data_IF_086683583165
#
_entry.id   IF_086683583165
#
_cell.length_a   1.000
_cell.length_b   1.000
_cell.length_c   1.000
_cell.angle_alpha   90.00
_cell.angle_beta   90.00
_cell.angle_gamma   90.00
#
_symmetry.space_group_name_H-M   'P 1'
#
loop_
_entity.id
_entity.type
_entity.pdbx_description
1 polymer ?
#
# COMPACT_ATOMS: atom_id res chain seq x y z
N UNK A 1 -3.25 -6.65 -6.53
CA UNK A 1 -2.63 -6.68 -5.15
C UNK A 1 -0.89 -7.03 -5.94
N UNK A 2 -0.68 -7.38 -7.19
CA UNK A 2 0.64 -7.08 -7.98
C UNK A 2 1.43 -5.66 -7.76
N UNK A 3 0.95 -4.91 -8.68
CA UNK A 3 1.45 -3.80 -8.14
C UNK A 3 1.73 -2.95 -6.85
N UNK A 4 1.74 -3.25 -6.27
CA UNK A 4 1.43 -2.95 -4.40
C UNK A 4 2.77 -3.79 -3.76
N UNK A 5 3.36 -5.88 -4.55
CA UNK A 5 4.25 -6.29 -4.25
C UNK A 5 5.60 -4.87 -5.16
N UNK A 6 5.41 -5.05 -6.10
CA UNK A 6 6.84 -4.03 -6.68
C UNK A 6 6.86 -2.73 -5.83
N UNK A 7 5.54 -2.02 -5.06
CA UNK A 7 6.15 -0.81 -4.35
C UNK A 7 6.40 -1.15 -2.94
N UNK A 8 6.16 -2.35 -2.59
CA UNK A 8 6.95 -3.16 -1.18
C UNK A 8 8.25 -2.93 -1.57
N UNK A 9 8.51 -3.84 -2.20
CA UNK A 9 10.03 -4.39 -3.08
C UNK A 9 10.74 -3.05 -3.24
N UNK A 10 10.51 -2.19 -3.60
CA UNK A 10 11.35 -1.26 -3.84
C UNK A 10 11.99 -0.02 -2.45
N UNK A 11 11.64 -0.81 -1.47
CA UNK A 11 11.86 -0.45 -0.11
C UNK A 11 12.77 -1.68 0.21
N UNK A 12 13.02 -2.42 -0.37
CA UNK A 12 13.36 -3.79 0.13
C UNK A 12 14.78 -3.79 -0.37
N UNK A 13 15.45 -4.28 -1.49
CA UNK A 13 16.34 -4.74 -2.57
C UNK A 13 15.82 -4.38 -4.05
N UNK A 14 17.22 -4.64 -5.06
CA UNK A 14 17.05 -4.25 -6.33
C UNK A 14 16.55 -6.09 -6.66
N UNK A 15 17.08 -6.92 -6.21
CA UNK A 15 16.48 -8.15 -6.56
C UNK A 15 15.03 -8.58 -6.30
N UNK A 16 14.57 -8.13 -5.20
CA UNK A 16 13.13 -8.44 -4.92
C UNK A 16 12.26 -7.30 -6.07
N UNK A 17 12.56 -6.21 -6.44
CA UNK A 17 11.88 -5.49 -7.40
C UNK A 17 12.28 -6.35 -8.81
N UNK A 18 13.46 -6.49 -9.38
CA UNK A 18 13.20 -7.19 -10.76
C UNK A 18 12.32 -8.86 -10.57
N UNK A 19 12.00 -10.06 -9.25
CA UNK A 19 11.34 -10.73 -9.36
C UNK A 19 9.79 -10.20 -9.27
N UNK A 20 9.53 -9.50 -8.45
CA UNK A 20 8.21 -8.55 -8.30
C UNK A 20 7.70 -8.13 -10.20
N UNK A 21 8.72 -7.57 -10.36
CA UNK A 21 8.24 -6.71 -11.69
C UNK A 21 7.56 -8.03 -12.84
N UNK A 22 8.88 -9.40 -12.55
CA UNK A 22 8.37 -10.25 -13.47
C UNK A 22 6.90 -10.92 -13.36
N UNK A 23 6.87 -11.33 -11.94
CA UNK A 23 5.35 -11.74 -11.44
C UNK A 23 4.18 -10.72 -12.21
N UNK A 24 4.58 -9.51 -11.88
CA UNK A 24 3.63 -8.32 -12.61
C UNK A 24 3.08 -8.61 -14.59
N UNK A 25 4.59 -8.73 -14.89
CA UNK A 25 4.66 -8.90 -16.37
C UNK A 25 3.81 -10.05 -16.65
N UNK A 26 4.03 -11.39 -16.30
CA UNK A 26 3.64 -12.40 -15.88
C UNK A 26 1.78 -12.66 -15.76
N UNK A 27 1.49 -11.58 -14.93
CA UNK A 27 -0.38 -11.99 -14.64
C UNK A 27 -0.48 -10.62 -15.95
N UNK A 28 -0.13 -9.40 -16.25
CA UNK A 28 -0.47 -8.34 -16.73
C UNK A 28 -0.25 -8.09 -18.26
N UNK A 29 0.96 -8.57 -18.58
CA UNK A 29 1.56 -8.62 -19.86
C UNK A 29 3.33 -7.82 -19.74
N UNK A 30 3.87 -7.97 -21.28
CA UNK A 30 5.13 -7.41 -20.71
C UNK A 30 5.46 -5.61 -20.69
N UNK A 31 4.28 -5.14 -20.75
CA UNK A 31 4.42 -3.40 -20.64
C UNK A 31 4.86 -3.16 -19.08
N UNK A 32 4.49 -4.11 -18.68
CA UNK A 32 5.09 -3.17 -17.09
C UNK A 32 6.52 -3.11 -16.71
N UNK A 33 6.59 -2.37 -15.86
CA UNK A 33 8.11 -1.74 -14.53
C UNK A 33 7.81 -1.54 -13.67
N UNK A 34 8.54 -0.74 -12.66
CA UNK A 34 8.29 -0.63 -11.63
C UNK A 34 7.86 1.02 -11.03
N UNK A 35 8.43 1.75 -12.78
CA UNK A 35 7.62 3.07 -12.20
C UNK A 35 6.10 3.29 -12.94
N UNK A 36 5.63 2.39 -13.71
CA UNK A 36 4.61 2.21 -14.10
C UNK A 36 3.64 1.73 -13.23
N UNK A 37 4.20 0.81 -12.12
CA UNK A 37 3.23 -0.03 -11.10
C UNK A 37 3.19 1.28 -9.93
N UNK A 38 4.22 2.30 -9.75
CA UNK A 38 4.03 3.43 -8.61
C UNK A 38 3.40 4.63 -8.63
N UNK A 39 3.59 4.91 -10.89
CA UNK A 39 2.13 5.70 -11.17
C UNK A 39 1.25 5.58 -10.97
N UNK A 40 1.00 4.14 -10.94
CA UNK A 40 -0.84 3.88 -11.04
C UNK A 40 -1.07 3.89 -9.38
N UNK A 41 -0.25 3.27 -8.55
CA UNK A 41 -0.74 3.18 -7.47
C UNK A 41 -0.98 4.62 -6.43
N UNK A 42 0.09 5.78 -6.75
CA UNK A 42 -0.13 6.97 -6.49
C UNK A 42 -1.07 7.84 -7.00
N UNK A 43 -1.85 7.43 -8.32
CA UNK A 43 -2.72 8.46 -8.59
C UNK A 43 -4.25 7.42 -8.17
N UNK A 44 -5.05 8.71 -8.94
CA UNK A 44 -6.38 8.24 -8.67
C UNK A 44 -6.63 6.14 -8.73
N UNK A 45 -6.32 5.82 -9.43
CA UNK A 45 -6.38 4.37 -9.43
C UNK A 45 -6.28 3.67 -8.37
N UNK A 46 -4.92 3.92 -8.10
CA UNK A 46 -4.64 3.07 -6.31
C UNK A 46 -5.63 3.69 -4.92
N UNK A 47 -5.97 5.15 -5.29
CA UNK A 47 -7.12 5.82 -4.38
C UNK A 47 -8.64 4.81 -4.68
N UNK A 48 -9.09 4.44 -5.77
CA UNK A 48 -10.09 3.93 -6.01
C UNK A 48 -10.20 2.77 -5.36
N UNK A 49 -8.81 1.72 -5.53
CA UNK A 49 -8.35 0.44 -5.20
C UNK A 49 -8.38 0.10 -3.78
N UNK A 50 -7.99 1.47 -2.61
CA UNK A 50 -8.08 1.57 -1.52
C UNK A 50 -9.14 1.59 -0.68
N UNK A 51 -9.94 2.85 -1.46
CA UNK A 51 -11.53 2.80 -1.26
C UNK A 51 -12.50 1.94 -1.10
N UNK A 52 -12.15 0.49 -2.44
CA UNK A 52 -13.11 -0.36 -2.60
C UNK A 52 -12.76 -1.71 -2.29
N UNK A 53 -11.35 -1.93 -1.53
CA UNK A 53 -10.59 -3.02 -0.92
C UNK A 53 -11.48 -3.49 0.20
N UNK A 54 -11.31 -5.06 0.08
CA UNK A 54 -12.05 -5.23 1.65
C UNK A 54 -11.03 -5.02 3.00
N UNK A 55 -11.71 -5.16 4.38
CA UNK A 55 -10.97 -4.07 5.21
C UNK A 55 -9.29 -5.09 5.20
N UNK A 56 -9.22 -6.39 5.14
CA UNK A 56 -8.09 -7.32 5.44
C UNK A 56 -7.13 -6.27 4.14
N UNK A 57 -7.61 -6.29 3.54
CA UNK A 57 -6.63 -5.93 2.13
C UNK A 57 -6.43 -3.99 2.17
N UNK A 58 -7.31 -3.50 2.66
CA UNK A 58 -7.43 -1.88 2.70
C UNK A 58 -6.10 -1.44 3.50
N UNK A 59 -5.86 -1.72 4.25
CA UNK A 59 -4.38 -1.54 5.20
C UNK A 59 -3.50 -1.59 4.12
N UNK A 60 -3.31 -2.29 3.68
CA UNK A 60 -1.52 -2.57 2.83
C UNK A 60 -2.01 -1.79 1.61
N UNK A 61 -3.03 -1.97 1.38
CA UNK A 61 -3.41 -0.73 0.14
C UNK A 61 -2.91 0.73 -0.28
N UNK A 62 -3.54 1.16 1.10
CA UNK A 62 -3.24 2.30 1.64
C UNK A 62 -2.01 2.67 1.99
N UNK A 63 -1.36 2.07 2.63
CA UNK A 63 0.47 1.71 2.85
C UNK A 63 1.31 1.69 1.52
N UNK A 64 1.14 0.66 0.91
CA UNK A 64 1.22 1.02 -0.64
C UNK A 64 1.18 2.22 -1.54
N UNK A 65 -0.06 2.98 -1.61
CA UNK A 65 -0.28 3.86 -2.23
C UNK A 65 0.38 5.41 -1.41
N UNK A 66 0.78 4.99 0.05
CA UNK A 66 1.36 6.04 0.70
C UNK A 66 3.17 6.27 0.60
N UNK A 67 3.54 5.27 -0.15
CA UNK A 67 4.64 4.57 -0.37
C UNK A 67 5.16 4.87 -1.62
N UNK A 68 3.72 4.65 -2.36
CA UNK A 68 3.88 5.32 -4.04
C UNK A 68 4.09 6.33 -4.20
N UNK A 69 3.40 7.47 -3.42
CA UNK A 69 3.70 8.68 -3.66
C UNK A 69 4.91 9.22 -3.13
N UNK A 70 5.23 8.88 -1.81
CA UNK A 70 6.04 9.45 -1.70
C UNK A 70 7.75 9.11 -2.20
N UNK A 71 7.68 7.77 -3.23
CA UNK A 71 8.22 7.46 -3.99
C UNK A 71 8.57 8.31 -5.42
N UNK A 72 7.99 8.24 -5.94
CA UNK A 72 6.98 9.10 -7.14
C UNK A 72 7.65 10.83 -6.84
N UNK A 73 7.34 11.43 -5.71
CA UNK A 73 7.87 12.62 -5.22
C UNK A 73 8.98 12.53 -5.25
N UNK A 74 9.69 11.69 -4.24
CA UNK A 74 11.51 12.08 -4.23
C UNK A 74 12.46 11.53 -5.28
N UNK A 75 11.68 10.69 -6.66
CA UNK A 75 11.76 10.51 -7.93
C UNK A 75 11.78 11.75 -9.06
N UNK A 76 11.01 12.64 -8.51
CA UNK A 76 10.34 13.40 -9.82
C UNK A 76 9.74 12.76 -10.91
N UNK A 77 9.22 11.66 -10.34
CA UNK A 77 8.20 11.18 -11.20
C UNK A 77 6.71 11.82 -11.39
N UNK A 78 6.45 12.10 -12.55
CA UNK A 78 4.55 12.64 -12.79
C UNK A 78 4.07 12.82 -11.81
N UNK A 79 3.65 12.59 -10.54
CA UNK A 79 2.90 11.87 -9.54
C UNK A 79 1.24 13.25 -9.78
N UNK A 80 -0.07 12.65 -10.01
CA UNK A 80 -1.27 13.56 -9.86
C UNK A 80 -1.29 14.67 -8.82
N UNK A 81 -1.23 13.85 -7.17
CA UNK A 81 -1.10 14.67 -6.75
C UNK A 81 0.42 14.21 -5.50
N UNK A 82 0.95 14.82 -4.67
CA UNK A 82 1.90 15.12 -3.26
C UNK A 82 1.24 13.98 -2.27
N UNK A 83 2.22 13.65 -1.37
CA UNK A 83 1.20 12.70 -0.10
C UNK A 83 1.12 14.15 0.87
N UNK A 84 0.06 13.40 1.08
CA UNK A 84 -0.88 14.52 2.08
C UNK A 84 -0.78 14.44 3.61
N UNK A 85 -1.47 15.61 4.42
CA UNK A 85 -0.99 15.01 6.04
C UNK A 85 -2.49 14.11 5.89
N UNK A 86 -3.85 14.42 5.20
CA UNK A 86 -5.22 13.62 5.22
C UNK A 86 -4.66 11.90 4.74
N UNK A 87 -3.69 11.67 3.85
CA UNK A 87 -3.39 10.67 4.00
C UNK A 87 -2.47 10.14 4.90
N UNK A 88 -1.77 10.73 5.68
CA UNK A 88 -1.16 10.37 6.91
C UNK A 88 -2.05 9.96 8.17
N UNK A 89 -2.93 10.58 8.41
CA UNK A 89 -4.02 10.54 9.24
C UNK A 89 -4.90 8.95 8.86
N UNK A 90 -5.16 9.03 7.54
CA UNK A 90 -5.59 7.16 7.20
C UNK A 90 -5.54 6.92 7.60
N UNK A 91 -3.97 6.74 6.96
CA UNK A 91 -2.72 5.48 7.86
C UNK A 91 -2.89 4.87 9.14
N UNK A 92 -2.94 6.07 9.81
CA UNK A 92 -2.81 6.01 11.60
C UNK A 92 -3.95 5.61 11.80
N UNK A 93 -5.22 6.13 11.23
CA UNK A 93 -6.56 5.67 12.24
C UNK A 93 -6.65 4.02 11.61
N UNK A 94 -6.17 3.41 10.75
CA UNK A 94 -6.46 1.92 10.13
C UNK A 94 -5.78 1.01 11.33
N UNK A 95 -4.21 1.51 11.51
CA UNK A 95 -3.28 0.99 12.18
C UNK A 95 -3.73 0.80 14.15
N UNK A 96 -4.78 1.61 13.91
CA UNK A 96 -5.03 1.79 15.18
C UNK A 96 -6.86 1.05 15.41
N UNK A 97 -7.03 1.30 14.61
CA UNK A 97 -8.36 0.54 14.59
C UNK A 97 -8.08 -1.36 14.53
N UNK A 98 -7.38 -1.57 13.85
CA UNK A 98 -6.66 -2.79 13.92
C UNK A 98 -6.06 -2.94 15.11
N UNK A 99 -5.08 -2.40 15.57
CA UNK A 99 -4.95 -2.47 17.18
C UNK A 99 -6.06 -3.15 18.06
N UNK A 100 -6.54 -2.03 17.80
CA UNK A 100 -7.98 -2.22 18.80
C UNK A 100 -8.71 -4.15 18.95
N UNK A 101 -8.85 -4.22 17.56
CA UNK A 101 -9.40 -5.46 16.87
C UNK A 101 -8.73 -7.14 17.21
N UNK A 102 -6.91 -6.62 18.10
CA UNK A 102 -5.98 -7.55 18.37
C UNK A 102 -5.85 -7.56 19.76
N UNK A 103 -7.11 -6.95 20.59
CA UNK A 103 -7.60 -6.87 21.94
C UNK A 103 -8.81 -8.08 22.08
N UNK A 104 -8.39 -9.30 22.48
CA UNK A 104 -9.54 -9.65 22.91
C UNK A 104 -9.64 -9.29 24.55
N UNK A 105 -10.97 -8.55 25.27
CA UNK A 105 -11.89 -8.56 26.17
C UNK A 105 -11.02 -9.18 27.29
N UNK A 106 -10.59 -8.65 27.92
CA UNK A 106 -10.23 -9.71 29.14
C UNK A 106 -11.59 -9.82 30.09
N UNK A 107 -11.92 -10.48 29.64
CA UNK A 107 -13.12 -10.99 30.38
C UNK A 107 -12.18 -11.96 31.47
N UNK A 108 -12.05 -11.48 32.57
CA UNK A 108 -11.78 -11.63 33.79
C UNK A 108 -13.00 -11.41 34.58
N UNK A 109 -13.60 -12.73 34.31
CA UNK A 109 -14.01 -13.32 35.90
C UNK A 109 -13.48 -13.68 36.94
N UNK A 110 -14.01 -12.74 37.86
CA UNK A 110 -13.85 -12.97 39.13
C UNK A 110 -14.33 -13.16 40.33
N UNK A 111 -15.52 -14.26 40.10
CA UNK A 111 -15.94 -14.40 41.14
C UNK A 111 -15.44 -14.07 42.64
N UNK A 112 -15.63 -13.57 43.39
CA UNK A 112 -15.34 -13.74 44.86
C UNK A 112 -16.64 -12.74 45.30
#
# INVERSE_FOLDING_TARGET
MSCANVVLALQENEQAVLEAVEELKQQHGRMWSWTTAVQLLSGRRGEFASDCAPPEAQERLLWCRMVAKMLAESRRMATVNPPSQEDFCRVRALVNEMQQVALPASDNASDV
#
